data_IF_324663053698
#
_entry.id   IF_324663053698
#
_cell.length_a   1.000
_cell.length_b   1.000
_cell.length_c   1.000
_cell.angle_alpha   90.00
_cell.angle_beta   90.00
_cell.angle_gamma   90.00
#
_symmetry.space_group_name_H-M   'P 1'
#
loop_
_entity.id
_entity.type
_entity.pdbx_description
1 polymer ?
#
# COMPACT_ATOMS: atom_id res chain seq x y z
N UNK A 1 -20.25 11.72 -16.18
CA UNK A 1 -20.50 10.67 -15.39
C UNK A 1 -18.70 9.68 -15.11
N UNK A 2 -17.93 11.16 -14.48
CA UNK A 2 -16.26 10.65 -14.84
C UNK A 2 -15.84 10.31 -13.24
N UNK A 3 -16.61 10.14 -12.47
CA UNK A 3 -16.14 9.75 -10.74
C UNK A 3 -16.32 8.27 -10.68
N UNK A 4 -17.51 7.78 -11.31
CA UNK A 4 -18.05 6.35 -11.05
C UNK A 4 -16.68 5.12 -11.68
N UNK A 5 -15.84 5.59 -12.30
CA UNK A 5 -14.74 4.68 -12.81
C UNK A 5 -13.64 5.06 -11.57
N UNK A 6 -13.04 5.49 -11.52
CA UNK A 6 -12.26 6.19 -10.65
C UNK A 6 -12.52 5.39 -9.25
N UNK A 7 -13.30 5.49 -8.75
CA UNK A 7 -14.28 4.78 -7.76
C UNK A 7 -13.99 3.51 -7.28
N UNK A 8 -14.30 3.23 -8.37
CA UNK A 8 -14.14 1.23 -8.46
C UNK A 8 -12.83 0.59 -8.03
N UNK A 9 -11.71 1.47 -8.38
CA UNK A 9 -10.53 1.35 -8.80
C UNK A 9 -9.61 1.54 -7.31
N UNK A 10 -10.04 2.57 -6.70
CA UNK A 10 -10.23 3.15 -5.08
C UNK A 10 -10.48 1.85 -4.15
N UNK A 11 -12.01 1.63 -4.14
CA UNK A 11 -12.29 0.65 -3.33
C UNK A 11 -11.63 -0.71 -3.52
N UNK A 12 -11.35 -1.44 -4.53
CA UNK A 12 -10.95 -2.66 -5.34
C UNK A 12 -9.15 -2.90 -4.40
N UNK A 13 -8.83 -1.55 -4.44
CA UNK A 13 -7.20 -1.36 -3.89
C UNK A 13 -7.28 -1.36 -2.08
N UNK A 14 -8.50 -0.49 -1.99
CA UNK A 14 -8.28 -0.68 -0.25
C UNK A 14 -8.94 -2.06 0.28
N UNK A 15 -9.87 -2.68 -0.58
CA UNK A 15 -10.54 -3.71 0.01
C UNK A 15 -9.06 -4.98 0.28
N UNK A 16 -8.52 -4.78 -1.16
CA UNK A 16 -7.32 -5.92 -1.43
C UNK A 16 -6.44 -5.96 -0.22
N UNK A 17 -5.98 -4.36 0.15
CA UNK A 17 -4.78 -4.38 1.17
C UNK A 17 -5.22 -4.17 2.54
N UNK A 18 -6.37 -4.13 3.11
CA UNK A 18 -7.73 -4.06 4.48
C UNK A 18 -7.37 -5.24 4.31
N UNK A 19 -7.98 -5.98 3.71
CA UNK A 19 -7.85 -8.10 3.62
C UNK A 19 -6.26 -8.27 3.96
N UNK A 20 -5.67 -8.19 2.76
CA UNK A 20 -4.47 -8.56 3.15
C UNK A 20 -3.36 -8.17 4.57
N UNK A 21 -3.38 -7.43 5.29
CA UNK A 21 -3.26 -6.91 6.38
C UNK A 21 -4.16 -7.36 7.67
N UNK A 22 -5.22 -7.74 7.86
CA UNK A 22 -6.24 -8.03 8.60
C UNK A 22 -5.36 -8.75 10.04
N UNK A 23 -4.62 -9.72 9.68
CA UNK A 23 -4.33 -10.23 10.67
C UNK A 23 -2.80 -10.00 11.68
N UNK A 24 -2.81 -8.08 10.87
CA UNK A 24 -1.58 -7.25 11.65
C UNK A 24 -2.70 -6.48 12.15
N UNK A 25 -4.01 -5.82 11.65
CA UNK A 25 -4.52 -4.80 12.31
C UNK A 25 -4.79 -5.39 13.82
N UNK A 26 -5.15 -3.65 14.80
CA UNK A 26 -6.00 -4.21 15.66
C UNK A 26 -7.37 -3.76 15.85
N UNK A 27 -8.21 -4.02 16.85
CA UNK A 27 -9.55 -3.83 17.21
C UNK A 27 -9.89 -2.31 16.40
N UNK A 28 -9.29 -1.30 16.15
CA UNK A 28 -9.50 -0.20 15.51
C UNK A 28 -9.04 -0.30 14.10
N UNK A 29 -8.87 -1.26 13.47
CA UNK A 29 -8.00 -1.88 12.32
C UNK A 29 -7.06 -0.57 11.81
N UNK A 30 -6.11 -0.38 12.40
CA UNK A 30 -4.75 0.09 12.84
C UNK A 30 -3.50 -1.02 12.30
N UNK A 31 -2.95 -0.69 11.29
CA UNK A 31 -1.43 -1.22 11.42
C UNK A 31 -0.63 -1.11 12.08
N UNK A 32 0.73 -1.83 12.15
CA UNK A 32 1.23 -1.77 12.83
C UNK A 32 2.12 -0.51 13.00
N UNK A 33 2.44 0.48 13.58
CA UNK A 33 3.33 1.61 13.78
C UNK A 33 4.70 1.56 12.92
N UNK A 34 5.17 -0.22 13.07
CA UNK A 34 6.87 -0.07 12.61
C UNK A 34 6.42 -0.26 10.34
N UNK A 35 5.50 -0.37 10.26
CA UNK A 35 4.85 -0.50 8.78
C UNK A 35 5.01 1.12 7.88
N UNK A 36 5.00 2.01 9.20
CA UNK A 36 4.69 3.17 8.72
C UNK A 36 6.17 3.63 8.21
N UNK A 37 7.06 3.00 8.57
CA UNK A 37 8.25 3.78 8.85
C UNK A 37 9.27 2.62 8.06
N UNK A 38 8.72 1.50 7.61
CA UNK A 38 9.95 0.89 6.63
C UNK A 38 9.80 0.55 5.39
N UNK A 39 10.72 0.81 4.57
CA UNK A 39 10.97 1.24 3.05
C UNK A 39 10.69 0.19 2.66
N UNK A 40 11.09 -0.89 2.97
CA UNK A 40 10.45 -2.50 1.96
C UNK A 40 9.08 -2.25 1.53
N UNK A 41 8.66 -2.65 3.08
CA UNK A 41 6.90 -2.55 2.88
C UNK A 41 6.43 -1.57 2.06
N UNK A 42 6.94 -0.42 2.32
CA UNK A 42 5.75 1.22 1.72
C UNK A 42 6.61 1.13 -0.05
N UNK A 43 7.02 0.57 -0.10
CA UNK A 43 8.44 -0.25 -1.71
C UNK A 43 6.98 -1.23 -2.00
N UNK A 44 6.87 -2.19 -1.42
CA UNK A 44 5.58 -3.05 -2.24
C UNK A 44 4.43 -2.54 -2.45
N UNK A 45 3.25 -1.72 -1.38
CA UNK A 45 2.51 -1.16 -1.49
C UNK A 45 2.65 -0.14 -2.41
N UNK A 46 3.20 0.91 -2.94
CA UNK A 46 3.59 2.01 -3.87
C UNK A 46 3.38 0.91 -5.19
N UNK A 47 4.48 -0.28 -5.17
CA UNK A 47 4.40 -1.23 -6.42
C UNK A 47 3.27 -1.60 -6.73
N UNK A 48 2.64 -2.28 -5.40
CA UNK A 48 1.14 -2.80 -6.15
C UNK A 48 -0.08 -1.99 -6.58
N UNK A 49 0.32 -0.63 -6.24
CA UNK A 49 -0.59 0.81 -6.40
C UNK A 49 -0.64 0.68 -8.45
N UNK A 50 0.61 0.74 -8.50
CA UNK A 50 1.44 0.67 -9.60
C UNK A 50 1.08 -0.20 -10.71
N UNK A 51 1.45 -0.94 -10.36
CA UNK A 51 1.02 -2.35 -11.45
C UNK A 51 -0.63 -2.42 -11.59
N UNK A 52 -1.13 -2.31 -10.49
CA UNK A 52 -2.54 -2.36 -10.58
C UNK A 52 -3.31 -1.20 -11.72
N UNK A 53 -2.66 -0.19 -11.57
CA UNK A 53 -3.06 1.13 -12.61
C UNK A 53 -2.66 0.82 -13.91
N UNK A 54 -1.74 -0.26 -14.14
CA UNK A 54 -1.21 -0.44 -15.59
C UNK A 54 -2.22 -1.52 -16.27
N UNK A 55 -2.44 -2.64 -15.36
CA UNK A 55 -3.07 -3.73 -15.44
C UNK A 55 -4.51 -3.11 -15.79
N UNK A 56 -5.00 -2.29 -15.55
CA UNK A 56 -6.88 -1.55 -15.78
C UNK A 56 -6.24 -0.35 -16.76
N UNK A 57 -5.38 -0.18 -17.15
CA UNK A 57 -5.19 1.07 -18.27
C UNK A 57 -5.29 2.02 -17.82
N UNK A 58 -4.77 2.16 -16.27
CA UNK A 58 -5.25 3.84 -15.98
C UNK A 58 -3.46 4.77 -15.96
N UNK A 59 -3.20 5.58 -16.92
CA UNK A 59 -2.38 6.48 -17.65
C UNK A 59 -2.33 7.53 -17.25
N UNK A 60 -3.26 8.35 -16.81
CA UNK A 60 -3.53 9.27 -16.66
C UNK A 60 -2.58 9.77 -15.07
N UNK A 61 -1.36 10.24 -14.71
CA UNK A 61 -0.76 10.58 -13.22
C UNK A 61 -1.26 10.59 -12.15
N UNK A 62 -2.70 11.66 -12.70
CA UNK A 62 -3.72 12.47 -11.20
C UNK A 62 -4.30 10.96 -10.80
N UNK A 63 -4.95 9.73 -12.17
CA UNK A 63 -5.92 8.89 -11.35
C UNK A 63 -5.10 8.04 -10.70
N UNK A 64 -3.44 7.70 -10.94
CA UNK A 64 -2.77 6.63 -10.48
C UNK A 64 -2.38 7.13 -9.24
N UNK A 65 -2.52 8.68 -8.67
CA UNK A 65 -2.08 9.39 -7.78
C UNK A 65 -2.87 9.04 -6.73
N UNK A 66 -4.53 9.12 -7.26
CA UNK A 66 -5.49 9.23 -6.86
C UNK A 66 -6.51 7.98 -5.99
N UNK A 67 -5.66 6.51 -6.83
CA UNK A 67 -5.81 5.68 -6.25
C UNK A 67 -4.96 5.10 -5.32
N UNK A 68 -3.83 5.97 -5.38
CA UNK A 68 -2.17 5.48 -4.81
C UNK A 68 -2.65 6.22 -2.97
N UNK A 69 -2.98 7.34 -3.22
CA UNK A 69 -3.06 8.30 -2.00
C UNK A 69 -4.57 7.58 -1.55
N UNK A 70 -5.81 6.62 -1.92
CA UNK A 70 -6.76 6.15 -1.15
C UNK A 70 -6.25 4.93 -0.52
N UNK A 71 -4.79 3.82 -1.71
CA UNK A 71 -4.58 3.06 -0.47
C UNK A 71 -3.47 3.35 0.38
N UNK A 72 -3.03 4.30 0.62
CA UNK A 72 -2.35 5.21 1.44
C UNK A 72 -2.99 5.42 2.68
N UNK A 73 -4.53 6.10 2.38
CA UNK A 73 -5.35 6.48 3.33
C UNK A 73 -6.18 5.48 4.52
N UNK A 74 -6.45 4.22 3.26
CA UNK A 74 -6.94 2.92 4.18
C UNK A 74 -6.28 2.18 5.14
N UNK A 75 -4.86 2.29 4.74
CA UNK A 75 -3.46 1.63 4.94
C UNK A 75 -3.29 2.34 6.78
N UNK A 76 -2.89 3.56 6.58
CA UNK A 76 -2.56 4.73 7.47
C UNK A 76 -3.44 5.98 7.99
N UNK A 77 -4.18 6.13 7.77
CA UNK A 77 -5.32 7.02 7.99
C UNK A 77 -4.95 8.27 7.98
N UNK A 78 -4.75 8.75 9.55
CA UNK A 78 -4.38 10.29 9.43
C UNK A 78 -2.82 10.20 9.24
N UNK A 79 -2.12 9.01 9.16
CA UNK A 79 -0.80 9.10 8.48
C UNK A 79 0.04 8.88 7.60
N UNK A 80 -1.13 9.32 6.66
CA UNK A 80 -0.89 9.06 5.67
C UNK A 80 -0.01 9.70 4.15
N UNK A 81 -0.14 11.13 5.34
CA UNK A 81 0.50 11.95 4.55
C UNK A 81 1.91 11.97 4.74
N UNK A 82 2.57 11.43 5.97
CA UNK A 82 3.61 11.44 6.55
C UNK A 82 4.37 10.06 5.97
N UNK A 83 3.27 9.34 5.81
CA UNK A 83 4.16 7.77 5.07
C UNK A 83 4.33 8.46 3.84
N UNK A 84 3.17 9.16 2.89
CA UNK A 84 4.07 9.39 1.75
C UNK A 84 5.00 10.60 1.64
N UNK A 85 5.30 11.80 2.03
CA UNK A 85 6.37 12.64 1.97
C UNK A 85 7.58 11.12 2.11
N UNK A 86 7.76 10.68 3.49
CA UNK A 86 8.84 9.66 3.39
C UNK A 86 9.13 8.33 2.03
N UNK A 87 7.60 8.06 1.07
CA UNK A 87 8.16 7.95 -0.04
C UNK A 87 8.77 8.57 -1.06
N UNK A 88 8.40 9.84 -1.23
CA UNK A 88 9.14 10.38 -1.84
C UNK A 88 10.45 11.08 -1.77
N UNK A 89 10.79 10.75 -0.22
CA UNK A 89 11.99 11.16 0.20
C UNK A 89 12.84 9.78 -0.14
N UNK A 90 12.27 8.63 -0.40
CA UNK A 90 13.23 7.75 -0.40
C UNK A 90 13.29 7.26 -2.42
N UNK A 91 12.44 7.59 -2.45
CA UNK A 91 12.64 8.03 -4.32
C UNK A 91 13.88 8.98 -4.33
N UNK A 92 14.27 9.67 -3.51
CA UNK A 92 14.62 10.74 -4.26
C UNK A 92 16.59 10.26 -4.20
N UNK A 93 16.06 9.52 -2.70
CA UNK A 93 17.77 9.06 -2.43
C UNK A 93 17.72 7.66 -2.63
N UNK A 94 16.82 6.76 -3.83
CA UNK A 94 17.04 5.74 -4.63
C UNK A 94 17.39 4.86 -3.22
N UNK A 95 16.34 5.05 -2.23
CA UNK A 95 16.41 3.77 -1.23
C UNK A 95 16.31 2.42 -1.10
N UNK A 96 17.33 1.73 -1.46
CA UNK A 96 17.76 0.02 -2.00
C UNK A 96 17.03 -0.76 -1.66
N UNK A 97 16.29 -0.78 -0.32
CA UNK A 97 15.05 -1.87 0.40
C UNK A 97 13.60 -0.90 -0.37
N UNK A 98 13.56 0.20 -0.50
CA UNK A 98 12.37 0.78 -1.16
C UNK A 98 12.68 0.10 -2.39
N UNK A 99 13.49 0.88 -3.56
CA UNK A 99 13.66 0.77 -4.78
C UNK A 99 13.56 -0.89 -4.98
N UNK A 100 14.31 -1.84 -4.66
CA UNK A 100 14.05 -3.53 -4.60
C UNK A 100 12.61 -3.83 -4.72
N UNK A 101 11.70 -3.49 -3.62
CA UNK A 101 10.81 -4.22 -3.80
C UNK A 101 9.39 -3.16 -4.20
N UNK A 102 9.39 -2.00 -4.52
CA UNK A 102 8.87 -1.30 -5.29
C UNK A 102 8.95 -2.14 -6.57
N UNK A 103 10.49 -2.59 -7.41
CA UNK A 103 10.28 -3.41 -9.21
C UNK A 103 9.80 -4.75 -8.53
N UNK A 104 9.90 -5.15 -7.48
CA UNK A 104 9.24 -6.59 -6.94
C UNK A 104 7.74 -6.57 -6.90
N UNK A 105 7.35 -5.46 -6.88
CA UNK A 105 5.57 -6.14 -6.77
C UNK A 105 5.43 -6.10 -8.41
N UNK A 106 5.70 -5.54 -8.85
CA UNK A 106 5.40 -5.69 -10.52
C UNK A 106 5.58 -7.11 -11.22
N UNK A 107 6.32 -8.17 -10.31
CA UNK A 107 6.34 -9.31 -10.67
C UNK A 107 5.44 -10.25 -10.40
N UNK A 108 4.99 -9.73 -9.35
CA UNK A 108 3.33 -10.24 -8.41
C UNK A 108 2.18 -10.25 -9.45
N UNK A 109 1.32 -10.95 -9.19
CA UNK A 109 -0.20 -11.02 -9.42
C UNK A 109 -0.96 -9.81 -8.53
N UNK A 110 -0.57 -8.50 -8.66
CA UNK A 110 -1.38 -7.81 -7.72
C UNK A 110 -3.18 -7.68 -7.96
N UNK A 111 -3.38 -8.23 -8.69
CA UNK A 111 -5.04 -8.56 -8.63
C UNK A 111 -4.88 -8.35 -7.45
N UNK A 112 -6.41 -7.94 -6.38
CA UNK A 112 -7.03 -7.92 -4.86
C UNK A 112 -7.22 -9.70 -4.24
N UNK A 113 -7.42 -10.24 -4.68
CA UNK A 113 -7.21 -11.91 -4.74
C UNK A 113 -6.06 -12.31 -4.58
N UNK A 114 -5.22 -11.85 -4.87
CA UNK A 114 -3.66 -12.80 -5.51
C UNK A 114 -2.66 -12.46 -4.03
N UNK A 115 -2.93 -10.99 -3.59
CA UNK A 115 -2.38 -10.63 -2.36
C UNK A 115 -1.40 -11.25 -1.29
N UNK A 116 -2.20 -12.67 -1.38
CA UNK A 116 -1.30 -13.68 -0.52
C UNK A 116 -0.15 -13.87 0.32
N UNK A 117 0.91 -13.28 -0.77
CA UNK A 117 2.04 -12.99 -0.35
C UNK A 117 2.21 -11.83 0.39
N UNK A 118 1.61 -11.00 0.47
CA UNK A 118 2.08 -9.46 1.06
C UNK A 118 1.56 -9.98 2.49
N UNK A 119 0.21 -10.66 2.74
CA UNK A 119 0.12 -11.05 4.09
C UNK A 119 1.22 -12.08 4.49
N UNK A 120 1.70 -13.05 3.82
CA UNK A 120 2.93 -13.75 4.17
C UNK A 120 4.30 -12.96 5.00
N UNK A 121 4.41 -11.99 3.88
CA UNK A 121 5.64 -10.76 3.92
C UNK A 121 5.44 -10.47 5.45
N UNK A 122 4.16 -9.83 5.57
CA UNK A 122 3.57 -8.82 6.65
C UNK A 122 3.97 -9.42 8.12
N UNK A 123 3.26 -11.14 8.31
CA UNK A 123 3.16 -11.46 9.53
C UNK A 123 5.04 -11.99 9.85
N UNK A 124 5.59 -12.16 8.48
CA UNK A 124 6.95 -12.52 8.86
C UNK A 124 7.78 -11.12 9.17
N UNK A 125 7.66 -9.90 9.27
CA UNK A 125 8.38 -9.22 9.44
C UNK A 125 7.51 -7.68 10.16
N UNK A 126 6.77 -8.00 10.49
CA UNK A 126 5.89 -7.16 11.82
C UNK A 126 5.01 -8.23 12.76
N UNK A 127 5.42 -7.72 14.03
CA UNK A 127 4.29 -8.19 14.72
C UNK A 127 2.72 -7.42 14.66
N UNK A 128 1.63 -7.91 15.41
CA UNK A 128 0.15 -7.65 14.80
C UNK A 128 0.21 -5.89 16.37
N UNK A 129 -0.64 -5.33 15.53
CA UNK A 129 -0.55 -4.04 16.30
C UNK A 129 -1.71 -4.86 17.59
N UNK A 130 -0.85 -3.86 18.82
CA UNK A 130 -1.20 -4.65 19.80
C UNK A 130 -3.04 -4.00 20.76
N UNK A 131 -3.38 -2.66 19.48
CA UNK A 131 -4.07 -1.76 20.70
C UNK A 131 -3.46 -0.57 21.14
N UNK A 132 -2.01 -0.80 21.84
CA UNK A 132 -1.91 0.04 22.65
C UNK A 132 -0.85 1.29 22.00
N UNK A 133 -1.44 2.13 22.17
CA UNK A 133 -0.68 3.39 21.78
C UNK A 133 0.47 3.66 23.02
N UNK A 134 2.09 3.33 22.18
CA UNK A 134 3.27 3.79 22.62
C UNK A 134 3.23 5.15 22.80
#
# INVERSE_FOLDING_TARGET
MFGFRLGKHKRALEIALSNALEPLKDELGNVPIPMQTDPAFNGYILGICQHYAKNNHLSKTGDIAAITDAAFEELYRVESIMVQERIDDWLQQENAAFIATLAAAQTHNTAPETLHWLTDYAQQHFEPATGKML
#
